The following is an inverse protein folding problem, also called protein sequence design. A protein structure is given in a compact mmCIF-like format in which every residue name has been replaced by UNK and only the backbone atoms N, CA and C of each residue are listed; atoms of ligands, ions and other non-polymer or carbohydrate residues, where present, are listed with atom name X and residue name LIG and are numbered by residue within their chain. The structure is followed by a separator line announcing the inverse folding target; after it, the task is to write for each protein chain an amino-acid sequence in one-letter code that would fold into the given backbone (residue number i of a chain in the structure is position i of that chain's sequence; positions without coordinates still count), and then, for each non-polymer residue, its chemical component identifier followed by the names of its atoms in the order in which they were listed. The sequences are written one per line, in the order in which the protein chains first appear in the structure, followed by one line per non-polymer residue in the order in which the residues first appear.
data_IF_426014290666
#
_entry.id   IF_426014290666
#
_cell.length_a   1.000
_cell.length_b   1.000
_cell.length_c   1.000
_cell.angle_alpha   90.00
_cell.angle_beta   90.00
_cell.angle_gamma   90.00
#
_symmetry.space_group_name_H-M   'P 1'
#
loop_
_entity.id
_entity.type
_entity.pdbx_description
1 polymer ?
#
# COMPACT_ATOMS: atom_id res chain seq x y z
N UNK A 1 20.22 -13.18 -16.98
CA UNK A 1 19.00 -13.90 -16.31
C UNK A 1 18.46 -13.16 -14.92
N UNK A 2 17.60 -12.03 -14.83
CA UNK A 2 17.47 -11.03 -13.74
C UNK A 2 16.56 -11.78 -12.47
N UNK A 3 17.71 -12.73 -11.45
CA UNK A 3 17.40 -12.27 -10.56
C UNK A 3 16.40 -11.69 -9.49
N UNK A 4 15.83 -10.71 -10.61
CA UNK A 4 15.24 -9.82 -9.35
C UNK A 4 13.99 -10.28 -8.63
N UNK A 5 14.22 -9.90 -7.51
CA UNK A 5 14.02 -10.93 -5.99
C UNK A 5 12.19 -10.44 -6.40
N UNK A 6 10.94 -11.01 -7.50
CA UNK A 6 10.09 -10.87 -7.69
C UNK A 6 8.85 -10.09 -6.39
N UNK A 7 9.22 -10.72 -5.43
CA UNK A 7 8.82 -10.57 -4.02
C UNK A 7 9.22 -9.01 -3.36
N UNK A 8 10.43 -8.49 -3.61
CA UNK A 8 11.05 -7.34 -3.35
C UNK A 8 10.49 -5.88 -3.31
N UNK A 9 9.82 -4.91 -2.62
CA UNK A 9 9.50 -3.50 -3.21
C UNK A 9 10.86 -2.74 -3.30
N UNK A 10 11.18 -2.18 -4.31
CA UNK A 10 12.36 -1.07 -4.35
C UNK A 10 11.83 -0.09 -3.79
N UNK A 11 12.81 1.01 -3.25
CA UNK A 11 12.23 2.38 -2.73
C UNK A 11 11.36 3.29 -2.95
N UNK A 12 11.66 3.32 -4.62
CA UNK A 12 10.80 3.75 -5.47
C UNK A 12 9.48 3.49 -5.42
N UNK A 13 9.35 2.29 -5.40
CA UNK A 13 7.76 1.12 -5.04
C UNK A 13 7.63 1.83 -3.39
N UNK A 14 8.17 1.88 -2.97
CA UNK A 14 7.62 2.06 -1.56
C UNK A 14 7.52 3.59 -1.45
N UNK A 15 8.24 4.26 -2.22
CA UNK A 15 7.60 5.70 -2.28
C UNK A 15 6.73 6.37 -2.62
N UNK A 16 6.20 5.39 -3.50
CA UNK A 16 4.73 5.36 -4.28
C UNK A 16 3.92 5.38 -3.50
N UNK A 17 3.82 4.26 -2.80
CA UNK A 17 3.05 3.45 -1.75
C UNK A 17 2.70 4.12 -0.73
N UNK A 18 3.74 5.66 -0.50
CA UNK A 18 3.71 5.72 0.98
C UNK A 18 2.45 7.18 0.60
N UNK A 19 2.82 7.81 -1.15
CA UNK A 19 2.19 8.93 -1.16
C UNK A 19 1.04 8.55 -1.57
N UNK A 20 0.42 7.50 -1.81
CA UNK A 20 -0.72 6.90 -2.22
C UNK A 20 -1.41 7.14 -0.72
N UNK A 21 -0.69 6.12 0.05
CA UNK A 21 -1.27 6.00 1.62
C UNK A 21 -1.59 7.68 2.54
N UNK A 22 -0.37 8.45 1.92
CA UNK A 22 -0.92 9.85 3.01
C UNK A 22 -2.02 10.97 2.26
N UNK A 23 -2.22 10.68 0.91
CA UNK A 23 -3.27 10.68 0.02
C UNK A 23 -5.36 10.07 0.82
N UNK A 24 -4.98 8.83 1.29
CA UNK A 24 -6.28 8.16 1.74
C UNK A 24 -5.47 8.36 2.82
N UNK A 25 -5.04 8.81 3.58
CA UNK A 25 -4.54 8.59 5.53
C UNK A 25 -5.78 8.53 6.09
N UNK A 26 -6.77 9.42 5.92
CA UNK A 26 -7.85 9.92 7.11
C UNK A 26 -8.68 8.79 7.08
N UNK A 27 -8.97 7.89 5.75
CA UNK A 27 -9.51 6.26 5.53
C UNK A 27 -8.70 4.62 6.30
N UNK A 28 -7.55 5.25 5.68
CA UNK A 28 -6.21 3.97 6.01
C UNK A 28 -6.27 4.22 7.93
N UNK A 29 -6.21 5.12 8.46
CA UNK A 29 -5.29 5.37 10.27
C UNK A 29 -6.77 5.48 10.78
N UNK A 30 -8.27 5.79 10.30
CA UNK A 30 -9.22 5.68 10.93
C UNK A 30 -9.08 4.99 12.06
N UNK A 31 -8.89 4.97 13.43
CA UNK A 31 -9.04 3.72 14.36
C UNK A 31 -10.79 3.07 14.69
N UNK A 32 -11.73 3.43 13.96
CA UNK A 32 -12.98 2.62 13.75
C UNK A 32 -13.26 1.58 13.02
N UNK A 33 -13.60 0.16 13.87
CA UNK A 33 -14.03 -1.33 13.09
C UNK A 33 -15.65 -1.33 13.31
N UNK A 34 -16.61 -0.91 12.96
CA UNK A 34 -17.84 -0.70 12.48
C UNK A 34 -17.68 -1.30 11.09
N UNK A 35 -18.28 -1.58 11.16
CA UNK A 35 -18.83 -2.95 9.92
C UNK A 35 -18.47 -2.01 8.19
N UNK A 36 -18.64 -0.95 8.46
CA UNK A 36 -18.87 0.37 7.39
C UNK A 36 -17.34 0.81 7.44
N UNK A 37 -16.58 1.60 8.37
CA UNK A 37 -15.33 1.80 8.39
C UNK A 37 -13.71 0.43 7.88
N UNK A 38 -14.92 -0.77 8.16
CA UNK A 38 -14.04 -1.86 7.87
C UNK A 38 -14.52 -2.20 6.38
N UNK A 39 -15.28 -1.45 5.24
CA UNK A 39 -15.90 -1.63 3.76
C UNK A 39 -15.00 -0.59 3.76
N UNK A 40 -14.79 1.04 4.05
CA UNK A 40 -14.48 1.67 3.31
C UNK A 40 -12.84 2.03 3.63
N UNK A 41 -11.98 1.14 4.40
CA UNK A 41 -10.78 0.93 4.63
C UNK A 41 -10.47 -0.22 3.22
N UNK A 42 -11.25 -1.14 2.96
CA UNK A 42 -11.03 -2.03 1.74
C UNK A 42 -10.98 -1.50 0.83
N UNK A 43 -12.21 -0.43 0.53
CA UNK A 43 -12.62 0.14 -0.94
C UNK A 43 -11.03 1.24 -1.02
N UNK A 44 -10.65 1.88 -0.22
CA UNK A 44 -9.63 2.88 -0.13
C UNK A 44 -8.46 2.42 0.00
N UNK A 45 -8.18 0.46 0.17
CA UNK A 45 -6.94 -0.11 -0.44
C UNK A 45 -6.99 -0.66 -2.08
N UNK A 46 -8.33 -1.27 -2.39
CA UNK A 46 -8.56 -1.16 -3.75
C UNK A 46 -8.66 -0.05 -4.79
N UNK A 47 -8.53 1.45 -4.18
CA UNK A 47 -8.42 1.99 -4.84
C UNK A 47 -6.83 2.62 -4.85
N UNK A 48 -6.18 2.20 -3.44
CA UNK A 48 -4.50 2.44 -3.83
C UNK A 48 -3.83 1.81 -4.46
N UNK A 49 -4.52 -0.18 -4.72
CA UNK A 49 -4.18 -0.60 -5.41
C UNK A 49 -4.05 -0.18 -7.28
N UNK A 50 -5.21 0.15 -7.14
CA UNK A 50 -5.37 0.60 -8.21
C UNK A 50 -4.56 1.46 -8.94
N UNK A 51 -4.19 2.58 -8.26
CA UNK A 51 -3.40 3.60 -8.62
C UNK A 51 -1.83 3.48 -8.56
N UNK A 52 -1.30 2.73 -7.61
CA UNK A 52 -0.25 2.11 -7.83
C UNK A 52 0.06 1.16 -8.63
N UNK A 53 -0.49 0.59 -9.50
CA UNK A 53 -0.36 -0.83 -10.50
C UNK A 53 0.17 0.40 -12.15
N UNK A 54 -0.56 1.86 -11.94
CA UNK A 54 -0.42 2.07 -13.27
C UNK A 54 0.83 3.08 -13.17
N UNK A 55 1.52 2.90 -11.80
CA UNK A 55 2.74 3.85 -11.66
C UNK A 55 3.56 3.07 -12.72
N UNK A 56 4.60 4.25 -13.22
CA UNK A 56 5.78 3.84 -14.26
C UNK A 56 7.05 2.97 -13.33
N UNK A 57 6.81 3.25 -12.20
CA UNK A 57 7.78 2.52 -11.52
C UNK A 57 7.68 1.05 -10.83
N UNK A 58 6.38 0.61 -11.10
CA UNK A 58 5.00 -0.40 -10.52
C UNK A 58 5.88 -1.59 -11.19
N UNK A 59 6.80 -2.47 -11.69
CA UNK A 59 6.82 -3.59 -12.59
C UNK A 59 5.99 -5.05 -12.23
N UNK A 60 5.68 -5.13 -11.35
CA UNK A 60 4.95 -5.60 -11.20
C UNK A 60 3.41 -5.79 -10.42
N UNK A 61 2.48 -6.11 -10.61
CA UNK A 61 1.09 -6.25 -10.48
C UNK A 61 0.95 -6.91 -8.71
N UNK A 62 0.32 -5.55 -7.44
CA UNK A 62 0.34 -5.96 -6.18
C UNK A 62 -1.27 -6.03 -5.71
N UNK A 63 -2.11 -6.70 -4.96
CA UNK A 63 -3.04 -6.32 -4.63
C UNK A 63 -3.40 -5.56 -3.44
N UNK A 64 -4.14 -5.38 -3.03
CA UNK A 64 -4.42 -4.44 -2.06
C UNK A 64 -3.77 -5.02 -0.43
N UNK A 65 -4.04 -6.38 0.22
CA UNK A 65 -3.68 -6.72 1.03
C UNK A 65 -2.25 -7.08 0.72
N UNK A 66 -1.64 -7.12 0.13
CA UNK A 66 -0.24 -7.39 -0.27
C UNK A 66 0.53 -5.66 0.28
N UNK A 67 -0.05 -4.45 -0.47
CA UNK A 67 0.15 -3.37 -0.20
C UNK A 67 -0.21 -3.02 1.47
N UNK A 68 -1.06 -3.69 1.66
CA UNK A 68 -1.74 -2.91 3.21
C UNK A 68 -0.69 -3.62 3.98
N UNK A 69 0.16 -4.70 3.93
CA UNK A 69 1.29 -6.30 4.54
C UNK A 69 2.44 -4.95 4.38
N UNK A 70 2.39 -4.62 2.97
CA UNK A 70 3.51 -3.51 2.83
C UNK A 70 4.10 -2.24 3.93
N UNK A 71 2.96 -1.43 4.08
CA UNK A 71 2.52 -0.59 4.61
C UNK A 71 2.58 -0.72 6.64
N UNK A 72 2.21 -1.65 6.63
CA UNK A 72 2.14 -2.16 8.16
C UNK A 72 3.97 -2.37 8.51
N UNK A 73 4.45 -3.13 7.41
CA UNK A 73 6.16 -2.99 7.44
C UNK A 73 6.57 -1.73 7.84
N UNK A 74 6.44 -1.12 6.65
CA UNK A 74 7.05 0.37 7.05
C UNK A 74 6.85 0.88 7.71
N UNK A 75 5.84 1.04 8.52
CA UNK A 75 5.51 1.65 9.77
C UNK A 75 5.85 1.61 10.95
N UNK A 76 6.10 -0.14 11.23
CA UNK A 76 7.47 -0.64 12.10
C UNK A 76 8.17 -0.23 12.04
N UNK A 77 9.26 -0.19 11.05
CA UNK A 77 10.48 0.09 10.86
C UNK A 77 10.77 2.05 11.01
N UNK A 78 9.11 2.44 10.90
CA UNK A 78 9.63 4.16 11.16
C UNK A 78 9.47 4.18 12.50
N UNK A 79 8.89 3.26 13.66
CA UNK A 79 8.77 3.69 14.80
C UNK A 79 9.43 2.89 15.44
N UNK A 80 10.90 2.52 15.52
CA UNK A 80 11.98 1.78 15.74
C UNK A 80 13.11 2.50 15.74
#
# INVERSE_FOLDING_TARGET
MKNINEKAYTDKEKVVLLSLVEEYGVCIENKKTDGSSIQEKHEAWEKIASHYNVQPEVNIYRTSKQLNKLWDNLKQSYNN
#
